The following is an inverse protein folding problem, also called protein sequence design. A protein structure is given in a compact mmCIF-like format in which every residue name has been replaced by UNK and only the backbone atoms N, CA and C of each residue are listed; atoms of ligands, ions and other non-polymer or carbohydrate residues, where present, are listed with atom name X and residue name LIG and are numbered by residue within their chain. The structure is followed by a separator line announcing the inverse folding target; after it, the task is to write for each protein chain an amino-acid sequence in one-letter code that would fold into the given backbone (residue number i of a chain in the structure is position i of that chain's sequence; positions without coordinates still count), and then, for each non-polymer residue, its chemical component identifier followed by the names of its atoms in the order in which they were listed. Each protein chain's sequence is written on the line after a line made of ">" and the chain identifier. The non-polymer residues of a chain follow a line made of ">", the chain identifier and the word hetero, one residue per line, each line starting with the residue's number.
data_IF_889916134358
#
_entry.id   IF_889916134358
#
_cell.length_a   1.000
_cell.length_b   1.000
_cell.length_c   1.000
_cell.angle_alpha   90.00
_cell.angle_beta   90.00
_cell.angle_gamma   90.00
#
_symmetry.space_group_name_H-M   'P 1'
#
loop_
_entity.id
_entity.type
_entity.pdbx_description
1 polymer ?
#
# COMPACT_ATOMS: atom_id res chain seq x y z
N UNK A 1 9.71 11.14 3.48
CA UNK A 1 9.74 9.78 4.09
C UNK A 1 10.86 9.71 4.89
N UNK A 2 11.06 8.67 6.02
CA UNK A 2 12.43 8.66 6.55
C UNK A 2 12.14 7.22 6.58
N UNK A 3 13.46 6.77 5.31
CA UNK A 3 13.66 5.38 5.55
C UNK A 3 14.86 5.50 4.70
N UNK A 4 15.60 5.71 5.32
CA UNK A 4 17.18 6.00 4.87
C UNK A 4 18.05 4.62 4.09
N UNK A 5 17.64 3.53 4.61
CA UNK A 5 17.49 2.07 3.65
C UNK A 5 17.37 2.15 2.58
N UNK A 6 16.27 2.55 2.19
CA UNK A 6 15.82 2.67 0.76
C UNK A 6 15.97 4.03 -0.14
N UNK A 7 17.06 4.80 0.51
CA UNK A 7 16.48 6.27 -0.07
C UNK A 7 16.31 7.22 0.41
N UNK A 8 14.90 7.12 0.90
CA UNK A 8 14.11 7.69 1.78
C UNK A 8 14.58 8.83 3.30
N UNK A 9 15.10 10.00 2.68
CA UNK A 9 15.44 11.00 3.59
C UNK A 9 14.70 12.13 4.02
N UNK A 10 13.71 12.49 3.92
CA UNK A 10 12.74 13.03 4.65
C UNK A 10 12.31 12.96 5.94
N UNK A 11 11.01 14.06 6.68
CA UNK A 11 11.15 14.00 8.20
C UNK A 11 9.98 12.84 7.97
N UNK A 12 9.01 12.80 7.52
CA UNK A 12 7.60 12.06 7.82
C UNK A 12 8.02 10.56 7.95
N UNK A 13 7.29 10.03 8.63
CA UNK A 13 7.08 8.09 8.69
C UNK A 13 7.17 7.45 8.02
N UNK A 14 7.64 6.35 7.52
CA UNK A 14 7.98 5.92 6.56
C UNK A 14 6.35 5.09 5.76
N UNK A 15 5.30 4.75 6.29
CA UNK A 15 3.72 4.42 6.65
C UNK A 15 3.73 5.75 6.04
N UNK A 16 3.42 6.82 5.70
CA UNK A 16 2.88 8.13 5.52
C UNK A 16 2.96 8.30 3.90
N UNK A 17 4.16 7.01 3.30
CA UNK A 17 4.59 7.36 2.14
C UNK A 17 2.99 7.64 0.75
N UNK A 18 2.13 6.51 1.61
CA UNK A 18 1.45 6.62 0.06
C UNK A 18 0.01 7.64 -0.12
N UNK A 19 0.27 8.17 1.13
CA UNK A 19 -0.66 9.28 1.19
C UNK A 19 0.11 10.44 0.44
N UNK A 20 1.36 10.60 1.22
CA UNK A 20 2.16 12.00 0.81
C UNK A 20 2.66 11.71 -1.16
N UNK A 21 2.75 10.69 -1.57
CA UNK A 21 3.02 10.34 -2.89
C UNK A 21 1.59 10.67 -3.33
N UNK A 22 0.23 10.21 -2.64
CA UNK A 22 -0.62 11.06 -3.79
C UNK A 22 -0.83 12.93 -3.42
N UNK A 23 -0.59 12.91 -2.62
CA UNK A 23 -0.83 14.73 -2.47
C UNK A 23 -0.08 15.03 -3.78
N UNK A 24 1.30 14.54 -3.98
CA UNK A 24 2.38 14.87 -4.80
C UNK A 24 1.53 15.19 -6.04
N UNK A 25 1.01 13.82 -6.37
CA UNK A 25 0.67 13.50 -7.77
C UNK A 25 -0.25 14.47 -8.10
N UNK A 26 -1.69 14.64 -7.35
CA UNK A 26 -2.83 16.15 -7.53
C UNK A 26 -1.97 17.14 -7.40
N UNK A 27 -1.39 18.00 -6.67
CA UNK A 27 -0.57 18.46 -6.63
C UNK A 27 0.22 18.97 -8.35
N UNK A 28 0.79 18.13 -8.52
CA UNK A 28 1.77 18.24 -10.06
C UNK A 28 -0.03 18.16 -10.96
N UNK A 29 -0.20 17.28 -10.93
CA UNK A 29 -1.33 17.40 -11.86
C UNK A 29 -2.50 18.76 -12.13
N UNK A 30 -2.63 19.03 -10.94
CA UNK A 30 -3.22 20.51 -10.82
C UNK A 30 -2.43 21.55 -11.57
N UNK A 31 -0.91 21.68 -11.24
CA UNK A 31 -0.07 22.85 -11.96
C UNK A 31 -0.13 22.52 -13.07
N UNK A 32 -0.23 21.10 -13.70
CA UNK A 32 0.68 20.65 -15.16
C UNK A 32 -0.91 20.85 -16.12
N UNK A 33 -2.16 20.74 -15.16
CA UNK A 33 -3.30 20.59 -16.50
C UNK A 33 -3.53 18.80 -16.74
N UNK A 34 -3.14 18.38 -15.76
CA UNK A 34 -2.88 16.18 -16.03
C UNK A 34 -4.15 15.79 -15.11
N UNK A 35 -5.12 15.31 -15.24
CA UNK A 35 -5.45 14.43 -14.63
C UNK A 35 -5.04 13.24 -14.18
N UNK A 36 -4.58 13.15 -13.01
CA UNK A 36 -3.73 12.26 -12.03
C UNK A 36 -4.50 11.47 -10.88
N UNK A 37 -5.60 11.58 -10.73
CA UNK A 37 -6.51 11.08 -9.71
C UNK A 37 -6.07 9.92 -9.62
N UNK A 38 -6.26 8.61 -11.21
CA UNK A 38 -6.56 7.30 -10.66
C UNK A 38 -5.02 6.86 -10.40
N UNK A 39 -3.70 7.68 -10.62
CA UNK A 39 -2.90 7.32 -10.11
C UNK A 39 -2.31 7.60 -8.42
N UNK A 40 -2.71 9.01 -8.54
CA UNK A 40 -2.72 9.23 -6.68
C UNK A 40 -3.48 8.34 -5.82
N UNK A 41 -4.78 7.57 -5.95
CA UNK A 41 -5.81 6.69 -5.31
C UNK A 41 -4.87 5.59 -5.56
N UNK A 42 -4.11 4.97 -6.17
CA UNK A 42 -3.07 3.91 -6.35
C UNK A 42 -1.53 4.07 -5.42
N UNK A 43 -1.52 5.13 -5.22
CA UNK A 43 -0.43 5.13 -4.23
C UNK A 43 -1.07 5.79 -2.65
N UNK A 44 -2.14 6.00 -2.23
CA UNK A 44 -2.61 6.43 -1.04
C UNK A 44 -3.71 4.88 -0.74
N UNK A 45 -3.95 3.72 -1.52
CA UNK A 45 -4.18 2.74 -0.63
C UNK A 45 -3.75 1.24 -1.05
N UNK A 46 -2.17 1.37 -1.80
CA UNK A 46 -1.58 0.33 -2.42
C UNK A 46 -1.07 -0.44 -0.78
N UNK A 47 -1.02 0.64 0.77
CA UNK A 47 -0.10 0.07 1.75
C UNK A 47 -0.82 -1.66 2.42
N UNK A 48 -0.34 -2.42 2.72
CA UNK A 48 -0.80 -3.68 2.80
C UNK A 48 -1.52 -4.28 1.61
N UNK A 49 -3.12 -4.57 2.25
CA UNK A 49 -4.01 -5.22 1.27
C UNK A 49 -5.43 -4.23 1.55
N UNK A 50 -4.63 -2.76 1.52
CA UNK A 50 -5.63 -1.48 2.35
C UNK A 50 -5.83 -1.48 3.25
N UNK A 51 -5.42 -0.25 4.05
CA UNK A 51 -5.85 0.07 5.93
C UNK A 51 -7.32 0.75 5.77
N UNK A 52 -7.61 -0.10 6.81
CA UNK A 52 -9.34 0.50 7.01
C UNK A 52 -8.75 1.66 8.28
N UNK A 53 -9.46 2.65 8.59
CA UNK A 53 -9.73 3.52 9.60
C UNK A 53 -9.42 2.49 11.12
N UNK A 54 -10.08 1.62 10.93
CA UNK A 54 -10.08 0.68 11.84
C UNK A 54 -8.45 0.35 12.31
N UNK A 55 -8.09 -0.11 11.23
CA UNK A 55 -6.66 -0.48 11.90
C UNK A 55 -5.69 1.08 11.90
N UNK A 56 -6.24 2.21 11.05
CA UNK A 56 -5.06 3.04 11.44
C UNK A 56 -5.36 3.52 13.07
N UNK A 57 -6.50 3.69 13.61
CA UNK A 57 -7.02 4.09 15.26
C UNK A 57 -6.09 2.64 15.96
N UNK A 58 -6.37 1.63 15.72
CA UNK A 58 -5.69 0.27 16.62
C UNK A 58 -4.52 0.41 16.31
N UNK A 59 -3.59 0.71 15.75
CA UNK A 59 -2.23 0.68 15.70
C UNK A 59 -1.86 1.88 15.59
N UNK A 60 -2.12 2.97 15.76
CA UNK A 60 -1.93 4.77 15.88
C UNK A 60 -1.47 5.12 15.17
N UNK A 61 -1.38 4.91 14.08
CA UNK A 61 -0.95 5.44 12.59
C UNK A 61 -1.05 6.69 12.14
N UNK A 62 -0.05 7.48 12.14
CA UNK A 62 0.47 8.99 11.78
C UNK A 62 -0.47 9.03 10.02
N UNK A 63 -1.75 8.43 9.75
CA UNK A 63 -2.45 9.07 8.75
C UNK A 63 -3.37 9.57 9.50
N UNK A 64 -4.54 10.08 8.29
CA UNK A 64 -5.90 10.86 8.09
C UNK A 64 -6.98 9.76 9.04
N UNK A 65 -7.46 9.59 9.75
CA UNK A 65 -8.24 8.19 9.89
C UNK A 65 -9.22 8.00 8.78
N UNK A 66 -9.47 7.48 8.19
CA UNK A 66 -10.10 6.81 6.48
C UNK A 66 -9.84 5.47 6.29
N UNK A 67 -10.59 4.78 5.53
CA UNK A 67 -10.29 3.78 4.56
C UNK A 67 -9.18 4.28 3.32
N UNK A 68 -8.44 3.21 3.58
CA UNK A 68 -7.61 3.89 2.35
C UNK A 68 -7.44 2.61 1.65
N UNK A 69 -8.66 1.33 1.91
CA UNK A 69 -9.25 0.26 0.87
C UNK A 69 -9.19 0.30 -0.44
N UNK A 70 -8.30 -0.83 -1.49
CA UNK A 70 -8.77 -0.65 -2.85
C UNK A 70 -9.98 -1.16 -3.37
N UNK A 71 -10.45 -0.45 -4.14
CA UNK A 71 -11.70 0.02 -4.85
C UNK A 71 -11.49 -0.76 -6.18
N UNK A 72 -11.07 0.05 -7.19
CA UNK A 72 -10.44 -0.63 -8.95
C UNK A 72 -9.70 -1.50 -8.88
N UNK A 73 -9.96 -2.49 -10.34
CA UNK A 73 -8.86 -3.27 -10.62
C UNK A 73 -7.30 -3.23 -10.54
N UNK A 74 -7.06 -1.70 -10.97
CA UNK A 74 -5.66 -1.20 -10.75
C UNK A 74 -5.21 -1.21 -9.25
N UNK A 75 -5.95 -0.38 -8.17
CA UNK A 75 -5.33 -0.60 -6.76
C UNK A 75 -5.10 -1.91 -6.44
N UNK A 76 -6.24 -2.47 -7.22
CA UNK A 76 -6.39 -4.13 -6.31
C UNK A 76 -4.84 -4.92 -6.66
N UNK A 77 -4.84 -4.74 -8.32
CA UNK A 77 -3.46 -5.19 -8.96
C UNK A 77 -2.18 -4.66 -7.89
N UNK A 78 -2.14 -3.41 -7.77
CA UNK A 78 -1.06 -3.04 -7.53
C UNK A 78 -0.82 -3.35 -6.33
N UNK A 79 -1.81 -3.45 -4.96
CA UNK A 79 -1.70 -4.21 -3.80
C UNK A 79 -1.10 -5.92 -3.64
N UNK A 80 -1.88 -6.71 -4.76
CA UNK A 80 -1.25 -7.66 -4.87
C UNK A 80 0.39 -8.00 -5.22
N UNK A 81 0.70 -6.96 -6.46
CA UNK A 81 2.07 -7.17 -7.11
C UNK A 81 3.07 -6.36 -5.45
N UNK A 82 2.76 -5.63 -4.89
CA UNK A 82 3.56 -5.21 -3.98
C UNK A 82 3.89 -5.92 -2.62
N UNK A 83 3.28 -6.81 -2.48
CA UNK A 83 3.48 -8.44 -1.58
C UNK A 83 4.28 -9.77 -2.00
N UNK A 84 4.32 -9.54 -3.34
CA UNK A 84 5.85 -10.57 -3.38
C UNK A 84 7.49 -9.68 -3.64
N UNK A 85 7.32 -8.89 -3.67
CA UNK A 85 8.51 -7.98 -3.25
C UNK A 85 9.01 -7.40 -2.28
N UNK A 86 10.18 -6.59 -1.92
CA UNK A 86 10.61 -6.22 -0.40
C UNK A 86 11.51 -5.43 -0.68
N UNK A 87 11.34 -3.90 -0.48
CA UNK A 87 11.83 -2.63 -0.81
C UNK A 87 13.62 -2.79 -0.14
N UNK A 88 13.90 -3.59 0.76
CA UNK A 88 14.61 -3.82 1.73
C UNK A 88 15.70 -5.62 1.01
N UNK A 89 16.27 -5.90 0.88
CA UNK A 89 17.10 -7.45 1.15
C UNK A 89 17.20 -7.05 -1.06
N UNK A 90 16.99 -8.66 -1.08
CA UNK A 90 18.29 -9.55 -2.57
C UNK A 90 16.96 -8.81 -3.61
N UNK A 91 16.11 -8.49 -3.60
CA UNK A 91 14.72 -7.85 -4.69
C UNK A 91 14.48 -9.59 -5.29
N UNK A 92 14.45 -10.55 -4.23
CA UNK A 92 14.37 -12.10 -4.31
C UNK A 92 12.23 -11.84 -4.25
N UNK A 93 11.69 -12.23 -5.28
CA UNK A 93 10.12 -13.13 -5.21
C UNK A 93 9.86 -13.98 -3.93
N UNK A 94 9.02 -12.94 -3.31
CA UNK A 94 8.64 -13.90 -1.47
C UNK A 94 7.17 -15.38 -2.16
N UNK A 95 7.83 -16.16 -2.04
CA UNK A 95 6.61 -17.33 -1.76
C UNK A 95 5.74 -17.19 -1.14
N UNK A 96 4.67 -17.60 -1.70
CA UNK A 96 3.05 -17.60 -0.86
C UNK A 96 3.28 -17.61 0.94
N UNK A 97 3.68 -18.95 1.27
CA UNK A 97 4.21 -19.11 2.52
C UNK A 97 4.84 -17.62 3.49
N UNK A 98 5.49 -17.07 2.67
CA UNK A 98 6.27 -16.03 3.51
C UNK A 98 5.26 -14.53 3.73
N UNK A 99 4.18 -14.71 2.46
CA UNK A 99 3.28 -13.62 2.16
C UNK A 99 1.96 -13.67 3.39
N UNK A 100 1.61 -15.00 3.47
CA UNK A 100 0.33 -15.67 4.24
C UNK A 100 0.92 -15.49 5.94
N UNK A 101 2.08 -15.27 6.36
CA UNK A 101 2.80 -15.30 7.40
C UNK A 101 2.97 -13.80 7.71
N UNK A 102 3.46 -13.40 7.03
CA UNK A 102 3.34 -11.95 6.75
C UNK A 102 2.05 -11.05 7.09
N UNK A 103 0.95 -11.33 6.53
CA UNK A 103 -0.42 -10.89 6.28
C UNK A 103 -1.06 -11.17 8.10
N UNK A 104 -0.89 -12.35 8.63
CA UNK A 104 -1.61 -12.57 9.70
C UNK A 104 -1.02 -12.05 10.73
N UNK A 105 0.19 -11.27 10.91
CA UNK A 105 0.70 -10.42 11.67
C UNK A 105 -0.25 -9.30 12.24
N UNK A 106 -0.76 -8.44 10.69
CA UNK A 106 -2.03 -7.65 10.50
C UNK A 106 -3.11 -7.75 10.86
N UNK A 107 -3.64 -9.10 11.43
CA UNK A 107 -4.95 -9.68 11.69
C UNK A 107 -5.56 -10.49 10.38
N UNK A 108 -6.65 -11.35 10.89
CA UNK A 108 -7.39 -12.28 9.71
C UNK A 108 -8.22 -11.36 8.79
N UNK A 109 -8.64 -10.33 8.97
CA UNK A 109 -8.89 -9.23 7.79
C UNK A 109 -8.19 -8.87 6.26
N UNK A 110 -6.47 -8.88 7.07
CA UNK A 110 -6.12 -8.74 5.71
C UNK A 110 -5.86 -10.00 4.75
N UNK A 111 -5.96 -11.69 5.61
CA UNK A 111 -5.23 -12.56 5.37
C UNK A 111 -7.02 -12.67 4.40
N UNK A 112 -7.83 -12.94 4.62
CA UNK A 112 -8.90 -12.87 3.83
C UNK A 112 -9.48 -11.79 2.83
N UNK A 113 -8.67 -10.60 2.79
CA UNK A 113 -8.52 -9.70 1.49
C UNK A 113 -7.35 -10.03 0.58
N UNK A 114 -6.14 -10.51 1.11
CA UNK A 114 -5.29 -11.64 0.09
C UNK A 114 -5.34 -12.64 -0.26
N UNK A 115 -6.12 -13.07 0.32
CA UNK A 115 -6.93 -14.45 -0.62
C UNK A 115 -7.66 -13.79 -1.44
N UNK A 116 -8.58 -13.02 -1.09
CA UNK A 116 -9.68 -12.38 -2.31
C UNK A 116 -9.02 -11.71 -3.52
N UNK A 117 -7.36 -11.02 -3.11
CA UNK A 117 -6.82 -10.79 -4.69
C UNK A 117 -5.99 -11.73 -4.99
N UNK A 118 -5.79 -12.66 -5.02
CA UNK A 118 -4.99 -13.96 -4.64
C UNK A 118 -6.19 -14.61 -6.08
N UNK A 119 -7.48 -14.74 -5.80
CA UNK A 119 -8.51 -15.37 -6.37
C UNK A 119 -9.04 -14.90 -7.91
N UNK A 120 -9.35 -13.03 -7.14
CA UNK A 120 -9.52 -12.32 -8.48
C UNK A 120 -8.80 -12.34 -9.65
N UNK A 121 -7.42 -12.75 -9.13
CA UNK A 121 -6.04 -12.62 -10.70
C UNK A 121 -5.76 -14.13 -10.88
N UNK A 122 -6.85 -14.77 -10.09
CA UNK A 122 -5.98 -15.91 -10.63
C UNK A 122 -4.71 -16.86 -9.71
N UNK A 123 -3.91 -16.43 -8.87
CA UNK A 123 -2.83 -16.60 -8.51
C UNK A 123 -3.24 -17.91 -7.50
N UNK A 124 -2.36 -18.95 -7.64
CA UNK A 124 -2.95 -19.96 -6.69
C UNK A 124 -1.64 -20.62 -5.96
#
# INVERSE_FOLDING_TARGET
>A
CHAPDIGCHGDHPYIAHGVIGAEMLRNYGAASGLDLEKYARICERHTGTGLTAEDIRRQNLPLPVRDYLPETPEEKLICLADKFFSKSGTMQEKGMAQIVCSMRKFGPENLIRWEELCRMFGIR
#
